data_IF_293647832626
#
_entry.id   IF_293647832626
#
_cell.length_a   1.000
_cell.length_b   1.000
_cell.length_c   1.000
_cell.angle_alpha   90.00
_cell.angle_beta   90.00
_cell.angle_gamma   90.00
#
_symmetry.space_group_name_H-M   'P 1'
#
loop_
_entity.id
_entity.type
_entity.pdbx_description
1 polymer ?
#
# COMPACT_ATOMS: atom_id res chain seq x y z
N UNK A 1 0.17 -32.90 -15.93
CA UNK A 1 -1.02 -32.56 -14.61
C UNK A 1 -2.25 -33.00 -15.09
N UNK A 2 -2.85 -33.24 -13.83
CA UNK A 2 -4.31 -34.04 -14.16
C UNK A 2 -5.18 -33.34 -14.41
N UNK A 3 -5.99 -33.40 -15.27
CA UNK A 3 -7.27 -32.67 -16.27
C UNK A 3 -8.01 -32.05 -15.05
N UNK A 4 -8.56 -32.63 -14.05
CA UNK A 4 -9.36 -32.07 -12.83
C UNK A 4 -8.44 -30.93 -12.39
N UNK A 5 -7.41 -30.90 -12.50
CA UNK A 5 -6.57 -29.45 -11.81
C UNK A 5 -6.67 -28.15 -12.62
N UNK A 6 -7.50 -28.45 -13.49
CA UNK A 6 -7.75 -27.30 -14.81
C UNK A 6 -8.45 -25.86 -14.03
N UNK A 7 -8.15 -25.23 -13.61
CA UNK A 7 -8.62 -23.98 -13.37
C UNK A 7 -9.25 -23.42 -14.69
N UNK A 8 -10.50 -22.87 -14.66
CA UNK A 8 -11.35 -22.32 -15.70
C UNK A 8 -11.21 -22.91 -16.95
N UNK A 9 -11.52 -22.56 -17.89
CA UNK A 9 -11.98 -23.16 -19.51
C UNK A 9 -10.79 -22.87 -20.38
N UNK A 10 -10.47 -23.89 -21.70
CA UNK A 10 -9.71 -23.53 -22.50
C UNK A 10 -9.47 -22.28 -22.83
N UNK A 11 -8.15 -21.79 -23.01
CA UNK A 11 -8.21 -20.36 -23.42
C UNK A 11 -8.43 -19.51 -22.26
N UNK A 12 -8.85 -19.25 -21.10
CA UNK A 12 -9.30 -18.33 -19.97
C UNK A 12 -7.27 -17.84 -19.11
N UNK A 13 -6.83 -18.87 -19.50
CA UNK A 13 -5.99 -19.06 -18.55
C UNK A 13 -5.30 -17.42 -18.43
N UNK A 14 -5.04 -16.57 -19.43
CA UNK A 14 -4.39 -15.56 -19.48
C UNK A 14 -5.70 -14.12 -18.28
N UNK A 15 -6.86 -14.50 -18.34
CA UNK A 15 -7.79 -13.98 -18.14
C UNK A 15 -8.02 -14.64 -16.53
N UNK A 16 -7.35 -15.89 -16.11
CA UNK A 16 -7.47 -15.90 -14.91
C UNK A 16 -6.30 -15.43 -14.33
N UNK A 17 -5.03 -15.59 -14.84
CA UNK A 17 -4.42 -14.85 -14.32
C UNK A 17 -4.09 -13.24 -14.24
N UNK A 18 -4.38 -12.74 -14.71
CA UNK A 18 -5.02 -11.05 -14.69
C UNK A 18 -5.95 -10.81 -13.47
N UNK A 19 -6.93 -11.41 -13.24
CA UNK A 19 -7.85 -11.46 -12.21
C UNK A 19 -6.84 -11.76 -10.82
N UNK A 20 -5.69 -12.79 -10.87
CA UNK A 20 -5.30 -12.76 -9.90
C UNK A 20 -4.18 -11.90 -9.50
N UNK A 21 -3.98 -11.46 -10.61
CA UNK A 21 -2.61 -9.93 -10.13
C UNK A 21 -3.26 -8.76 -9.88
N UNK A 22 -4.48 -8.06 -9.78
CA UNK A 22 -5.52 -7.18 -9.57
C UNK A 22 -5.88 -7.56 -8.49
N UNK A 23 -6.05 -8.83 -7.79
CA UNK A 23 -6.39 -9.67 -6.56
C UNK A 23 -4.79 -8.85 -6.02
N UNK A 24 -3.63 -9.43 -6.28
CA UNK A 24 -2.21 -9.27 -5.95
C UNK A 24 -2.05 -8.14 -5.93
N UNK A 25 -2.04 -6.56 -6.92
CA UNK A 25 -1.94 -5.29 -6.73
C UNK A 25 -2.57 -4.52 -5.40
N UNK A 26 -4.05 -4.98 -5.27
CA UNK A 26 -4.48 -4.45 -3.97
C UNK A 26 -3.84 -4.75 -2.51
N UNK A 27 -3.55 -5.96 -2.61
CA UNK A 27 -2.82 -6.51 -1.34
C UNK A 27 -1.51 -6.05 -0.95
N UNK A 28 -0.74 -5.90 -2.04
CA UNK A 28 0.64 -5.38 -2.28
C UNK A 28 0.30 -3.93 -1.83
N UNK A 29 -0.32 -3.00 -2.31
CA UNK A 29 -1.05 -1.50 -1.78
C UNK A 29 -1.14 -1.52 -0.53
N UNK A 30 -1.53 -2.58 0.79
CA UNK A 30 -2.27 -2.64 1.53
C UNK A 30 -0.96 -2.64 2.09
N UNK A 31 -0.06 -3.34 1.98
CA UNK A 31 1.18 -3.41 2.45
C UNK A 31 2.51 -2.56 2.66
N UNK A 32 2.17 -1.87 1.31
CA UNK A 32 3.38 -1.10 1.05
C UNK A 32 2.70 0.24 2.11
N UNK A 33 1.14 0.34 2.39
CA UNK A 33 1.01 1.28 3.58
C UNK A 33 1.08 1.04 4.81
N UNK A 34 1.13 -0.05 5.04
CA UNK A 34 1.72 -0.47 6.54
C UNK A 34 3.22 -0.44 6.56
N UNK A 35 4.46 -0.62 5.67
CA UNK A 35 4.99 -0.07 5.49
C UNK A 35 5.63 1.36 5.69
N UNK A 36 4.98 2.09 5.22
CA UNK A 36 5.39 3.35 5.24
C UNK A 36 4.72 4.06 6.40
N UNK A 37 3.56 3.50 6.89
CA UNK A 37 3.19 3.53 8.73
C UNK A 37 4.65 3.69 9.69
N UNK A 38 4.84 2.10 9.19
CA UNK A 38 6.47 2.05 9.96
C UNK A 38 7.42 2.51 9.83
N UNK A 39 7.90 3.24 8.73
CA UNK A 39 8.42 4.09 8.79
C UNK A 39 8.11 5.66 9.55
N UNK A 40 6.89 5.85 9.29
CA UNK A 40 6.79 7.24 9.89
C UNK A 40 7.21 6.94 11.79
N UNK A 41 6.44 5.90 12.60
CA UNK A 41 6.62 5.43 13.58
C UNK A 41 7.77 5.63 13.87
N UNK A 42 8.63 4.66 13.66
CA UNK A 42 10.52 4.60 13.59
C UNK A 42 11.18 6.28 13.46
N UNK A 43 10.52 6.78 12.96
CA UNK A 43 11.23 8.14 12.85
C UNK A 43 10.63 9.25 13.49
N UNK A 44 9.47 9.04 14.05
CA UNK A 44 8.63 10.07 15.10
C UNK A 44 9.33 9.48 16.44
N UNK A 45 9.11 8.21 17.04
CA UNK A 45 10.12 7.86 17.57
C UNK A 45 11.57 8.33 18.28
N UNK A 46 12.12 8.00 17.25
CA UNK A 46 13.64 8.84 17.09
C UNK A 46 13.93 10.45 16.91
N UNK A 47 13.17 10.54 16.01
CA UNK A 47 12.52 12.26 16.65
C UNK A 47 12.60 12.67 17.59
N UNK A 48 12.21 12.36 18.41
CA UNK A 48 12.02 12.51 19.90
C UNK A 48 13.01 11.87 20.97
N UNK A 49 13.81 10.85 20.69
CA UNK A 49 14.65 10.30 21.47
C UNK A 49 16.21 11.08 21.11
N UNK A 50 16.47 11.76 19.77
CA UNK A 50 17.76 11.86 19.66
C UNK A 50 17.71 13.26 19.46
N UNK A 51 18.79 14.20 20.20
CA UNK A 51 18.92 15.39 20.34
C UNK A 51 20.09 16.54 19.43
N UNK A 52 19.97 17.23 19.00
CA UNK A 52 21.28 18.02 18.62
C UNK A 52 20.79 19.40 18.44
N UNK A 53 22.24 20.20 18.79
CA UNK A 53 21.92 21.69 19.17
C UNK A 53 21.47 22.10 20.49
N UNK A 54 21.11 21.43 21.65
CA UNK A 54 20.24 21.17 22.96
C UNK A 54 19.11 20.93 22.47
N UNK A 55 18.01 20.25 21.66
CA UNK A 55 17.21 20.30 21.68
C UNK A 55 16.33 18.77 20.22
N UNK A 56 15.65 18.38 20.86
CA UNK A 56 15.12 17.24 20.01
C UNK A 56 15.27 17.31 18.42
N UNK A 57 15.17 16.79 17.67
CA UNK A 57 15.97 17.01 16.69
C UNK A 57 14.46 16.94 15.24
N UNK A 58 13.60 16.15 16.00
CA UNK A 58 12.01 16.59 15.80
C UNK A 58 11.95 18.47 15.48
N UNK A 59 12.22 18.92 16.20
CA UNK A 59 12.18 20.56 16.48
C UNK A 59 12.60 21.36 15.01
N UNK A 60 13.46 20.62 14.69
CA UNK A 60 14.17 20.87 13.22
C UNK A 60 13.26 21.19 11.80
N UNK A 61 12.68 22.26 11.43
CA UNK A 61 12.17 22.34 9.87
C UNK A 61 12.30 21.21 9.02
N UNK A 62 13.61 20.56 8.79
CA UNK A 62 13.53 19.78 7.96
C UNK A 62 13.26 18.58 8.18
N UNK A 63 13.36 18.59 8.90
CA UNK A 63 12.69 16.85 10.37
C UNK A 63 10.88 17.00 9.88
N UNK A 64 10.51 18.13 10.39
CA UNK A 64 8.87 18.05 10.35
C UNK A 64 8.71 18.12 8.53
N UNK A 65 9.00 18.32 8.05
CA UNK A 65 8.92 18.55 6.46
C UNK A 65 9.21 16.57 5.81
N UNK A 66 10.10 16.10 6.70
CA UNK A 66 10.22 14.89 5.96
C UNK A 66 9.26 13.89 6.93
N UNK A 67 8.67 14.05 8.66
CA UNK A 67 7.92 13.65 8.98
C UNK A 67 6.01 14.02 8.69
N UNK A 68 5.91 14.96 7.78
CA UNK A 68 5.15 15.33 7.50
C UNK A 68 4.40 14.89 6.51
N UNK A 69 5.57 14.67 5.16
CA UNK A 69 5.62 14.02 4.15
C UNK A 69 4.94 12.69 3.69
N UNK A 70 5.40 11.87 4.95
CA UNK A 70 5.48 10.61 5.15
C UNK A 70 3.76 10.35 5.84
N UNK A 71 3.09 11.34 6.73
CA UNK A 71 2.00 11.09 7.31
C UNK A 71 0.65 11.61 6.32
N UNK A 72 0.89 12.47 5.69
CA UNK A 72 0.45 13.38 4.49
C UNK A 72 0.21 11.86 3.43
N UNK A 73 1.49 11.44 2.96
CA UNK A 73 1.51 10.03 2.21
C UNK A 73 0.69 8.79 2.33
N UNK A 74 1.09 8.27 3.40
CA UNK A 74 0.64 6.89 4.24
C UNK A 74 -1.01 7.45 4.46
N UNK A 75 -1.61 8.27 4.75
CA UNK A 75 -2.71 8.71 4.75
C UNK A 75 -3.47 8.97 3.59
N UNK A 76 -3.15 9.13 2.79
CA UNK A 76 -3.87 9.11 1.08
C UNK A 76 -3.43 7.54 0.56
N UNK A 77 -2.62 7.13 0.85
CA UNK A 77 -2.22 5.66 0.72
C UNK A 77 -3.20 4.40 0.95
N UNK A 78 -3.74 4.82 2.46
CA UNK A 78 -4.73 4.66 3.24
C UNK A 78 -6.52 4.95 2.50
N UNK A 79 -6.46 5.94 2.38
CA UNK A 79 -7.47 6.14 1.81
C UNK A 79 -7.70 5.37 0.12
N UNK A 80 -6.85 5.12 -0.65
CA UNK A 80 -6.74 4.76 -1.62
C UNK A 80 -7.09 3.34 -1.77
N UNK A 81 -6.55 2.86 -0.67
CA UNK A 81 -6.63 1.07 -0.62
C UNK A 81 -8.36 0.66 -0.03
N UNK A 82 -8.58 1.84 1.08
CA UNK A 82 -9.96 1.62 1.37
C UNK A 82 -11.10 1.98 0.60
N UNK A 83 -10.74 2.65 -0.41
CA UNK A 83 -11.91 2.97 -1.50
C UNK A 83 -11.67 1.81 -2.71
N UNK A 84 -11.06 1.07 -2.84
CA UNK A 84 -10.66 0.18 -4.00
C UNK A 84 -11.32 -1.24 -3.25
N UNK A 85 -11.28 -1.28 -1.80
CA UNK A 85 -11.66 -2.25 -1.11
C UNK A 85 -13.35 -2.13 -0.93
N UNK A 86 -13.78 -0.90 -0.72
CA UNK A 86 -15.38 -0.67 -0.70
C UNK A 86 -15.64 -1.05 -2.18
N UNK A 87 -15.39 -0.72 -3.27
CA UNK A 87 -15.64 -0.55 -4.75
C UNK A 87 -15.97 -2.42 -4.65
N UNK A 88 -14.77 -3.08 -4.42
CA UNK A 88 -14.78 -4.25 -4.35
C UNK A 88 -15.75 -5.42 -3.68
N UNK A 89 -15.85 -4.78 -2.11
CA UNK A 89 -17.16 -5.35 -1.81
C UNK A 89 -19.01 -5.01 -2.29
N UNK A 90 -19.03 -4.09 -3.06
CA UNK A 90 -19.82 -3.82 -3.43
C UNK A 90 -19.81 -4.07 -5.20
N UNK A 91 -19.22 -5.41 -5.27
CA UNK A 91 -18.97 -5.81 -6.55
C UNK A 91 -19.04 -5.19 -7.78
N UNK A 92 -18.05 -3.99 -7.49
CA UNK A 92 -17.98 -3.11 -8.33
C UNK A 92 -16.52 -3.17 -9.11
N UNK A 93 -16.42 -3.07 -10.39
CA UNK A 93 -15.30 -3.02 -11.16
C UNK A 93 -14.23 -2.00 -10.43
N UNK A 94 -12.77 -2.35 -10.07
CA UNK A 94 -12.02 -1.74 -9.20
C UNK A 94 -10.76 -1.66 -9.75
N UNK A 95 -10.33 -2.00 -11.19
CA UNK A 95 -8.62 -2.31 -11.68
C UNK A 95 -7.96 -1.07 -11.47
N UNK A 96 -9.11 0.47 -12.02
CA UNK A 96 -8.01 1.41 -12.12
C UNK A 96 -7.85 1.84 -10.61
N UNK A 97 -9.03 1.82 -9.85
CA UNK A 97 -8.53 2.26 -8.38
C UNK A 97 -7.63 1.25 -7.81
N UNK A 98 -7.43 0.21 -8.06
CA UNK A 98 -6.78 -0.91 -7.25
C UNK A 98 -4.88 -0.32 -7.48
N UNK A 99 -4.77 -0.32 -9.29
CA UNK A 99 -4.30 0.33 -10.19
C UNK A 99 -3.31 1.40 -8.82
N UNK A 100 -4.29 2.25 -8.78
CA UNK A 100 -3.67 3.66 -8.39
C UNK A 100 -3.27 3.67 -7.03
N UNK A 101 -3.91 2.56 -6.18
CA UNK A 101 -3.76 2.60 -5.00
C UNK A 101 -1.91 1.79 -5.18
N UNK A 102 -1.93 0.69 -5.62
CA UNK A 102 -0.86 -0.17 -5.56
C UNK A 102 0.37 1.10 -6.21
N UNK A 103 0.41 2.00 -6.95
CA UNK A 103 1.05 2.90 -7.91
C UNK A 103 1.32 4.09 -6.46
N UNK A 104 0.41 4.67 -5.87
CA UNK A 104 1.07 5.60 -4.86
C UNK A 104 1.43 5.12 -3.61
N UNK A 105 0.79 3.91 -3.18
CA UNK A 105 1.12 3.69 -2.10
C UNK A 105 2.58 2.90 -1.96
N UNK A 106 2.85 1.97 -3.03
CA UNK A 106 4.19 1.38 -3.04
C UNK A 106 5.78 2.72 -3.40
N UNK A 107 5.32 4.12 -4.41
CA UNK A 107 6.66 4.79 -4.70
C UNK A 107 6.42 6.08 -2.92
N UNK A 108 5.33 6.17 -2.35
CA UNK A 108 5.33 6.66 -1.18
C UNK A 108 5.91 5.80 -0.04
N UNK A 109 5.92 4.11 -0.23
CA UNK A 109 6.97 3.78 0.80
C UNK A 109 7.87 3.75 0.56
N UNK A 110 8.97 3.77 -0.50
CA UNK A 110 10.30 4.15 -0.70
C UNK A 110 10.57 5.43 -0.15
N UNK A 111 9.84 6.43 -0.93
CA UNK A 111 10.20 7.38 -0.38
C UNK A 111 10.05 7.93 1.26
N UNK A 112 9.60 7.04 1.92
CA UNK A 112 9.00 7.39 3.74
C UNK A 112 10.22 6.49 3.74
N UNK A 113 10.67 5.26 3.46
CA UNK A 113 11.91 4.85 3.99
C UNK A 113 13.16 5.28 3.82
N UNK A 114 13.65 6.40 2.52
CA UNK A 114 14.34 6.85 2.77
C UNK A 114 14.41 8.09 3.37
N UNK A 115 13.79 9.01 3.61
CA UNK A 115 13.44 9.52 4.55
C UNK A 115 13.53 9.34 6.17
N UNK A 116 13.13 8.14 6.25
CA UNK A 116 13.36 7.43 8.07
C UNK A 116 14.60 7.47 7.86
N UNK A 117 15.28 6.69 6.99
CA UNK A 117 16.72 6.76 6.92
C UNK A 117 17.69 7.83 7.32
N UNK A 118 17.04 8.85 6.45
CA UNK A 118 17.86 10.43 6.67
C UNK A 118 17.57 10.58 7.78
N UNK A 119 16.09 10.62 8.37
CA UNK A 119 15.96 11.25 9.71
C UNK A 119 16.73 9.94 10.79
N UNK A 120 17.11 9.14 10.76
CA UNK A 120 18.29 8.51 11.66
C UNK A 120 19.59 8.56 11.39
N UNK A 121 20.35 9.48 10.05
CA UNK A 121 21.20 9.72 10.29
C UNK A 121 22.24 8.32 9.67
N UNK A 122 23.42 8.47 10.49
CA UNK A 122 24.27 7.05 10.29
C UNK A 122 23.84 6.27 11.05
N UNK A 123 22.64 6.36 11.90
CA UNK A 123 22.14 4.76 12.51
C UNK A 123 20.75 4.45 11.40
N UNK A 124 20.18 5.08 10.73
CA UNK A 124 19.82 4.63 9.57
C UNK A 124 20.14 3.79 8.24
N UNK A 125 21.77 4.00 8.95
CA UNK A 125 22.45 2.84 7.77
C UNK A 125 22.75 1.78 8.30
N UNK A 126 22.71 1.52 9.78
CA UNK A 126 22.86 0.38 10.81
C UNK A 126 21.81 -0.40 10.37
N UNK A 127 22.12 -1.78 10.78
CA UNK A 127 20.90 -3.18 10.75
C UNK A 127 20.87 -2.78 12.47
N UNK A 128 21.69 -2.19 12.91
CA UNK A 128 20.70 -1.69 14.77
C UNK A 128 19.51 -1.47 14.49
N UNK A 129 19.01 -0.72 13.68
CA UNK A 129 17.56 -0.02 13.11
C UNK A 129 17.16 -0.06 12.33
N UNK A 130 15.68 -0.43 12.54
CA UNK A 130 14.59 -1.47 11.29
C UNK A 130 14.66 -1.19 9.80
N UNK A 131 14.84 0.55 10.04
CA UNK A 131 14.88 1.50 9.06
C UNK A 131 15.30 1.06 7.32
N UNK A 132 16.46 0.87 7.18
CA UNK A 132 17.52 0.12 6.47
C UNK A 132 16.79 -1.05 5.71
N UNK A 133 16.47 -1.85 6.54
CA UNK A 133 15.68 -3.37 6.01
C UNK A 133 14.43 -2.69 5.32
N UNK A 134 13.58 -1.57 5.99
CA UNK A 134 12.40 -1.19 5.54
C UNK A 134 12.82 -0.64 3.54
N UNK A 135 13.42 0.17 3.84
CA UNK A 135 14.08 0.34 2.12
C UNK A 135 14.11 -0.85 1.49
N UNK A 136 15.21 -1.98 1.50
CA UNK A 136 15.16 -3.02 1.20
C UNK A 136 13.98 -3.71 0.74
N UNK A 137 13.22 -3.48 1.62
CA UNK A 137 11.46 -4.33 1.43
C UNK A 137 10.84 -3.71 1.31
N UNK A 138 10.71 -2.29 0.79
CA UNK A 138 9.69 -1.31 -0.22
C UNK A 138 10.23 -1.31 -1.81
N UNK A 139 11.57 -1.72 -1.92
CA UNK A 139 12.13 -1.72 -3.39
C UNK A 139 11.42 -2.44 -3.79
N UNK A 140 10.66 -3.48 -3.60
CA UNK A 140 10.38 -4.62 -4.60
C UNK A 140 9.20 -4.49 -5.11
N UNK A 141 8.47 -3.70 -4.19
CA UNK A 141 6.97 -3.26 -4.28
C UNK A 141 6.78 -2.36 -5.00
N UNK A 142 7.60 -1.71 -6.15
CA UNK A 142 7.26 -0.81 -7.06
C UNK A 142 7.93 -1.75 -8.20
N UNK A 143 8.14 -2.95 -8.18
CA UNK A 143 8.30 -3.73 -9.12
C UNK A 143 7.72 -4.38 -9.81
N UNK A 144 7.04 -5.64 -8.07
CA UNK A 144 6.29 -6.55 -8.97
C UNK A 144 5.25 -6.34 -8.93
N UNK A 145 3.96 -7.35 -9.70
CA UNK A 145 2.71 -6.81 -9.48
C UNK A 145 2.49 -5.70 -10.75
N UNK A 146 3.71 -5.27 -11.29
CA UNK A 146 3.51 -4.41 -12.21
C UNK A 146 4.29 -3.46 -11.80
N UNK A 147 5.13 -2.87 -12.85
CA UNK A 147 6.04 -1.61 -12.36
C UNK A 147 5.36 -0.50 -11.93
N UNK A 148 5.76 0.88 -11.59
CA UNK A 148 4.79 2.39 -10.99
C UNK A 148 5.21 2.38 -12.77
N UNK A 149 5.67 2.61 -13.74
CA UNK A 149 5.65 2.55 -15.10
C UNK A 149 4.52 2.25 -15.53
N UNK A 150 4.36 0.68 -15.42
CA UNK A 150 2.94 0.22 -16.05
C UNK A 150 1.47 0.84 -15.98
N UNK A 151 1.47 0.92 -14.13
CA UNK A 151 0.58 1.66 -13.60
C UNK A 151 0.20 3.25 -14.16
N UNK A 152 1.07 3.90 -14.59
CA UNK A 152 1.43 5.39 -14.89
C UNK A 152 0.77 4.97 -16.58
N UNK A 153 1.09 3.98 -17.67
CA UNK A 153 -0.06 3.80 -18.57
C UNK A 153 -1.61 3.36 -18.27
N UNK A 154 -1.92 2.58 -17.48
CA UNK A 154 -3.06 2.61 -17.06
C UNK A 154 -4.12 3.62 -16.88
N UNK A 155 -3.21 4.24 -15.56
CA UNK A 155 -3.85 5.37 -15.53
C UNK A 155 -4.13 6.37 -16.29
N UNK A 156 -3.49 6.46 -17.37
CA UNK A 156 -3.82 7.66 -18.66
C UNK A 156 -4.30 7.47 -19.70
N UNK A 157 -4.32 5.70 -19.82
CA UNK A 157 -5.53 4.83 -20.57
C UNK A 157 -6.92 5.46 -20.09
N UNK A 158 -7.10 5.29 -18.92
CA UNK A 158 -8.09 5.50 -18.23
C UNK A 158 -8.86 6.98 -18.22
N UNK A 159 -7.50 7.79 -18.17
CA UNK A 159 -8.06 9.24 -18.15
C UNK A 159 -8.29 9.99 -19.95
N UNK A 160 -7.68 8.97 -20.21
CA UNK A 160 -7.70 9.74 -21.94
C UNK A 160 -8.91 8.67 -22.64
N UNK A 161 -10.08 7.80 -21.05
CA UNK A 161 -10.92 7.39 -22.34
C UNK A 161 -10.33 6.21 -22.99
N UNK A 162 -9.37 5.46 -23.38
CA UNK A 162 -8.63 4.76 -24.43
C UNK A 162 -8.91 3.03 -23.94
N UNK A 163 -9.59 2.90 -22.41
CA UNK A 163 -9.51 1.84 -21.39
C UNK A 163 -10.89 2.46 -20.67
N UNK A 164 -11.97 1.34 -21.11
CA UNK A 164 -13.16 1.04 -19.97
C UNK A 164 -13.43 -0.32 -19.25
N UNK A 165 -13.62 -0.13 -18.25
CA UNK A 165 -14.08 -1.18 -17.29
C UNK A 165 -14.78 -1.95 -18.12
N UNK A 166 -14.86 -3.33 -18.05
CA UNK A 166 -15.51 -5.00 -18.59
C UNK A 166 -16.42 -4.96 -17.73
N UNK A 167 -17.63 -5.57 -17.63
CA UNK A 167 -18.78 -6.06 -16.29
C UNK A 167 -17.13 -7.16 -15.76
N UNK A 168 -17.72 -6.99 -14.35
CA UNK A 168 -17.47 -8.34 -13.46
C UNK A 168 -18.28 -9.63 -13.80
N UNK A 169 -17.27 -10.87 -14.65
CA UNK A 169 -17.93 -12.09 -15.27
C UNK A 169 -18.34 -12.91 -14.40
N UNK A 170 -18.46 -13.21 -13.09
CA UNK A 170 -18.54 -13.87 -11.98
C UNK A 170 -19.42 -12.86 -11.28
N UNK A 171 -20.63 -13.45 -10.60
CA UNK A 171 -21.38 -12.41 -9.89
C UNK A 171 -20.39 -12.27 -8.32
N UNK A 172 -19.93 -11.17 -7.39
CA UNK A 172 -19.49 -11.14 -6.62
C UNK A 172 -20.09 -11.94 -5.28
N UNK A 173 -19.10 -12.53 -4.58
CA UNK A 173 -19.68 -13.06 -3.39
C UNK A 173 -20.48 -12.30 -2.55
N UNK A 174 -21.76 -13.12 -2.04
CA UNK A 174 -22.62 -12.31 -1.60
C UNK A 174 -21.82 -11.60 -0.29
N UNK A 175 -21.94 -9.94 0.03
CA UNK A 175 -21.26 -9.93 1.47
C UNK A 175 -21.78 -10.56 2.37
N UNK A 176 -20.92 -11.36 2.97
CA UNK A 176 -21.13 -11.94 4.02
C UNK A 176 -21.12 -10.84 4.92
N UNK A 177 -22.14 -10.17 5.66
CA UNK A 177 -22.01 -9.54 6.87
C UNK A 177 -21.05 -9.53 7.35
N UNK A 178 -20.36 -8.81 7.47
CA UNK A 178 -19.33 -8.45 8.65
C UNK A 178 -20.69 -8.06 10.03
N UNK A 179 -21.25 -8.54 10.89
CA UNK A 179 -21.70 -8.16 11.35
C UNK A 179 -20.93 -8.15 12.76
N UNK A 180 -20.29 -6.87 12.66
CA UNK A 180 -19.99 -6.30 13.80
C UNK A 180 -20.60 -7.08 15.14
N UNK A 181 -20.29 -7.87 15.64
CA UNK A 181 -20.45 -8.07 17.04
C UNK A 181 -20.34 -6.89 17.84
N UNK A 182 -21.42 -6.28 18.47
CA UNK A 182 -21.27 -4.87 19.09
C UNK A 182 -20.18 -5.25 20.42
N UNK A 183 -19.39 -4.69 20.81
CA UNK A 183 -18.42 -4.34 22.23
C UNK A 183 -19.41 -4.89 23.01
N UNK A 184 -19.53 -6.09 23.79
CA UNK A 184 -19.58 -6.77 25.21
C UNK A 184 -19.61 -5.31 25.73
N UNK A 185 -20.56 -5.31 26.81
CA UNK A 185 -20.21 -4.26 28.18
C UNK A 185 -19.18 -4.34 28.66
N UNK A 186 -18.33 -3.50 28.59
CA UNK A 186 -17.19 -2.71 29.23
C UNK A 186 -17.64 -3.43 31.24
N UNK A 187 -16.67 -4.80 31.31
CA UNK A 187 -16.77 -5.16 32.42
C UNK A 187 -16.27 -3.82 33.19
N UNK A 188 -16.90 -3.18 34.41
CA UNK A 188 -16.62 -2.11 35.72
C UNK A 188 -15.78 -3.08 36.32
N UNK A 189 -14.53 -3.16 36.86
CA UNK A 189 -14.05 -3.61 37.76
C UNK A 189 -13.03 -2.22 38.34
#
# INVERSE_FOLDING_TARGET
>A
MPLENRVGEEGEGFLVAMSAIDQGRYTVAAGAVGLAQACLDASVRYAHERQTFGEEIGRHQLVKQMVANMAKGTEIGRLLVWRAGWLKNHGVRNTRETSLAKWHATEHSVQAALDAIQIHGANGYSDEFPVERYLRNSKAAVIYEGTSQLHTLIQADYALGYREDRPIRCEPLPAQGFERTPPGPAGRA
#
